data_IF_455040430905
#
_entry.id   IF_455040430905
#
_cell.length_a   1.000
_cell.length_b   1.000
_cell.length_c   1.000
_cell.angle_alpha   90.00
_cell.angle_beta   90.00
_cell.angle_gamma   90.00
#
_symmetry.space_group_name_H-M   'P 1'
#
loop_
_entity.id
_entity.type
_entity.pdbx_description
1 polymer ?
#
# COMPACT_ATOMS: atom_id res chain seq x y z
N UNK A 1 -4.10 -0.77 -19.35
CA UNK A 1 -2.91 -0.41 -19.94
C UNK A 1 -2.68 -2.04 -19.93
N UNK A 2 -2.21 -3.04 -21.22
CA UNK A 2 -2.12 -4.43 -21.26
C UNK A 2 -0.63 -4.72 -20.39
N UNK A 3 -0.32 -6.08 -20.01
CA UNK A 3 1.22 -6.68 -19.93
C UNK A 3 1.97 -6.94 -20.65
N UNK A 4 1.21 -6.51 -21.87
CA UNK A 4 1.79 -7.06 -23.16
C UNK A 4 3.72 -7.49 -23.37
N UNK A 5 4.48 -5.94 -22.32
CA UNK A 5 5.83 -6.45 -22.82
C UNK A 5 6.25 -7.24 -21.63
N UNK A 6 5.74 -7.86 -20.31
CA UNK A 6 5.84 -9.01 -19.67
C UNK A 6 5.48 -10.49 -20.38
N UNK A 7 4.88 -10.85 -21.49
CA UNK A 7 4.10 -11.66 -21.92
C UNK A 7 4.77 -11.87 -23.80
N UNK A 8 5.60 -10.68 -23.91
CA UNK A 8 6.41 -10.47 -25.31
C UNK A 8 5.70 -10.43 -26.15
N UNK A 9 4.30 -9.98 -26.17
CA UNK A 9 4.04 -9.30 -26.95
C UNK A 9 3.95 -7.67 -27.50
N UNK A 10 4.45 -7.00 -28.74
CA UNK A 10 4.57 -5.97 -28.87
C UNK A 10 5.79 -5.37 -28.70
N UNK A 11 7.05 -5.99 -29.13
CA UNK A 11 7.68 -5.95 -29.33
C UNK A 11 8.80 -4.35 -29.82
N UNK A 12 9.02 -3.42 -28.25
CA UNK A 12 9.20 -2.28 -28.68
C UNK A 12 11.06 -2.47 -29.35
N UNK A 13 11.75 -1.71 -30.17
CA UNK A 13 12.98 -1.48 -30.87
C UNK A 13 13.89 -2.27 -29.65
N UNK A 14 15.15 -2.66 -30.14
CA UNK A 14 15.94 -3.69 -28.83
C UNK A 14 16.67 -2.57 -28.18
N UNK A 15 16.49 -3.02 -26.89
CA UNK A 15 16.82 -1.74 -26.04
C UNK A 15 17.92 -2.10 -24.92
N UNK A 16 19.35 -2.34 -25.30
CA UNK A 16 20.22 -3.00 -24.70
C UNK A 16 20.85 -2.33 -23.04
N UNK A 17 20.21 -1.39 -22.76
CA UNK A 17 20.23 -0.85 -21.51
C UNK A 17 19.99 -2.01 -20.26
N UNK A 18 20.61 -2.41 -19.37
CA UNK A 18 20.40 -2.99 -18.32
C UNK A 18 18.91 -2.76 -17.93
N UNK A 19 18.65 -3.98 -17.64
CA UNK A 19 16.89 -4.22 -17.19
C UNK A 19 16.86 -4.53 -15.83
N UNK A 20 16.07 -3.29 -15.20
CA UNK A 20 15.87 -3.11 -13.86
C UNK A 20 14.50 -3.99 -13.44
N UNK A 21 14.24 -4.68 -12.81
CA UNK A 21 12.85 -5.55 -12.70
C UNK A 21 12.64 -4.99 -11.09
N UNK A 22 11.13 -4.38 -10.83
CA UNK A 22 10.59 -3.67 -10.06
C UNK A 22 9.45 -4.36 -9.68
N UNK A 23 9.39 -5.19 -8.28
CA UNK A 23 8.81 -6.42 -8.09
C UNK A 23 8.19 -5.99 -6.72
N UNK A 24 6.64 -6.09 -6.64
CA UNK A 24 5.92 -6.01 -4.73
C UNK A 24 4.47 -5.75 -5.74
N UNK A 25 3.64 -5.43 -4.40
CA UNK A 25 2.15 -4.99 -4.92
C UNK A 25 2.00 -4.26 -5.77
N UNK A 26 0.41 -3.58 -6.10
CA UNK A 26 0.60 -2.33 -6.75
C UNK A 26 1.68 -1.03 -6.58
N UNK A 27 2.01 -0.86 -5.33
CA UNK A 27 3.49 0.35 -5.28
C UNK A 27 3.71 0.14 -6.55
N UNK A 28 4.76 -1.29 -6.60
CA UNK A 28 5.85 -1.63 -7.56
C UNK A 28 5.68 -1.22 -8.74
N UNK A 29 4.28 -0.94 -9.43
CA UNK A 29 4.59 -0.23 -11.12
C UNK A 29 4.41 1.37 -10.63
N UNK A 30 4.15 1.96 -9.46
CA UNK A 30 4.23 3.57 -9.16
C UNK A 30 5.48 3.81 -9.48
N UNK A 31 6.23 3.02 -8.22
CA UNK A 31 7.63 2.89 -8.33
C UNK A 31 8.53 3.09 -9.43
N UNK A 32 7.90 2.22 -10.09
CA UNK A 32 8.91 1.57 -12.12
C UNK A 32 8.39 2.87 -12.44
N UNK A 33 6.67 3.45 -12.77
CA UNK A 33 7.02 4.45 -13.42
C UNK A 33 7.70 5.62 -12.88
N UNK A 34 8.02 5.86 -11.56
CA UNK A 34 8.76 6.79 -10.74
C UNK A 34 10.45 6.55 -11.55
N UNK A 35 11.09 5.93 -11.76
CA UNK A 35 12.49 5.26 -12.30
C UNK A 35 12.14 5.13 -13.44
N UNK A 36 11.30 4.70 -14.30
CA UNK A 36 11.04 5.14 -15.51
C UNK A 36 11.09 6.93 -15.95
N UNK A 37 10.71 7.31 -15.64
CA UNK A 37 10.38 8.72 -15.94
C UNK A 37 11.69 9.46 -15.83
N UNK A 38 12.92 8.88 -15.45
CA UNK A 38 14.39 10.01 -14.87
C UNK A 38 14.91 9.86 -16.48
N UNK A 39 15.17 11.05 -16.73
CA UNK A 39 16.25 11.36 -18.10
C UNK A 39 17.67 10.62 -18.16
N UNK A 40 17.47 10.32 -19.36
CA UNK A 40 19.48 9.76 -19.81
C UNK A 40 19.20 8.67 -19.05
N UNK A 41 18.42 8.01 -18.22
CA UNK A 41 18.49 6.85 -17.24
C UNK A 41 19.18 6.06 -17.99
N UNK A 42 20.42 4.89 -17.57
CA UNK A 42 21.00 4.09 -18.14
C UNK A 42 20.77 2.67 -17.72
N UNK A 43 19.59 2.84 -17.12
CA UNK A 43 19.03 1.46 -17.31
C UNK A 43 17.30 1.44 -18.08
N UNK A 44 16.90 0.34 -18.05
CA UNK A 44 15.45 -0.05 -18.55
C UNK A 44 14.57 -1.04 -17.91
N UNK A 45 13.04 -0.07 -17.58
CA UNK A 45 12.61 -1.09 -16.76
C UNK A 45 11.66 -2.00 -17.65
N UNK A 46 10.73 -2.87 -17.60
CA UNK A 46 9.33 -3.57 -17.65
C UNK A 46 8.21 -3.13 -16.65
N UNK A 47 7.22 -3.35 -17.49
CA UNK A 47 5.61 -3.73 -16.60
C UNK A 47 5.29 -4.55 -16.50
N UNK A 48 5.24 -5.33 -15.24
CA UNK A 48 4.89 -6.73 -14.87
C UNK A 48 4.10 -6.41 -14.24
N UNK A 49 2.68 -7.53 -13.71
CA UNK A 49 1.75 -7.66 -12.76
C UNK A 49 2.24 -7.72 -11.01
N UNK A 50 1.55 -6.63 -10.18
CA UNK A 50 1.38 -6.72 -9.14
C UNK A 50 1.92 -8.02 -8.54
N UNK A 51 2.84 -8.60 -7.72
CA UNK A 51 3.01 -9.83 -7.30
C UNK A 51 1.99 -11.02 -7.22
N UNK A 52 0.38 -10.43 -6.50
CA UNK A 52 -0.46 -11.15 -5.87
C UNK A 52 -1.92 -10.88 -7.24
N UNK A 53 -1.38 -11.19 -7.90
CA UNK A 53 -2.04 -11.35 -9.56
C UNK A 53 -0.81 -12.18 -10.49
N UNK A 54 0.18 -12.64 -10.07
CA UNK A 54 0.60 -13.33 -10.92
C UNK A 54 0.96 -15.30 -10.48
N UNK A 55 0.23 -15.84 -11.34
CA UNK A 55 -0.19 -17.27 -11.25
C UNK A 55 0.95 -18.37 -11.73
N UNK A 56 0.57 -18.94 -11.80
CA UNK A 56 1.92 -20.23 -12.16
C UNK A 56 2.05 -20.04 -13.90
N UNK A 57 1.24 -19.54 -14.66
CA UNK A 57 1.31 -19.47 -16.22
C UNK A 57 2.92 -18.43 -16.70
N UNK A 58 2.76 -17.37 -15.68
CA UNK A 58 3.23 -16.23 -15.58
C UNK A 58 4.80 -16.57 -15.29
N UNK A 59 5.30 -17.56 -14.83
CA UNK A 59 6.11 -17.87 -13.86
C UNK A 59 7.18 -18.15 -15.02
N UNK A 60 7.23 -18.70 -16.24
CA UNK A 60 8.67 -18.73 -17.60
C UNK A 60 8.69 -17.37 -17.66
N UNK A 61 7.71 -16.67 -17.73
CA UNK A 61 7.86 -15.00 -18.08
C UNK A 61 8.72 -14.05 -17.57
N UNK A 62 8.21 -14.52 -15.92
CA UNK A 62 9.18 -13.87 -14.87
C UNK A 62 10.24 -14.10 -14.72
N UNK A 63 10.74 -15.97 -15.26
CA UNK A 63 11.96 -16.32 -15.06
C UNK A 63 12.93 -15.88 -16.34
N UNK A 64 12.60 -15.72 -17.51
CA UNK A 64 13.28 -15.00 -18.62
C UNK A 64 13.54 -13.72 -18.23
N UNK A 65 12.66 -12.81 -17.76
CA UNK A 65 13.32 -11.23 -17.12
C UNK A 65 13.80 -11.52 -16.05
N UNK A 66 14.37 -12.59 -15.22
CA UNK A 66 14.99 -12.09 -13.83
C UNK A 66 16.46 -13.19 -14.05
N UNK A 67 16.15 -13.93 -15.52
CA UNK A 67 17.13 -14.40 -15.96
C UNK A 67 18.90 -12.86 -17.01
N UNK A 68 17.58 -12.03 -17.12
CA UNK A 68 18.61 -11.15 -18.02
C UNK A 68 18.55 -10.12 -17.47
N UNK A 69 17.49 -9.98 -16.06
CA UNK A 69 17.82 -8.23 -15.21
C UNK A 69 19.49 -8.32 -14.61
N UNK A 70 19.70 -6.68 -14.97
CA UNK A 70 20.76 -6.64 -14.03
C UNK A 70 20.19 -6.28 -12.05
N UNK A 71 19.65 -5.97 -12.13
CA UNK A 71 18.61 -5.28 -11.06
C UNK A 71 17.37 -5.74 -10.82
N UNK A 72 16.69 -6.20 -9.61
CA UNK A 72 15.77 -6.32 -9.06
C UNK A 72 15.31 -5.26 -7.40
N UNK A 73 14.50 -4.81 -8.11
CA UNK A 73 13.76 -3.72 -6.95
C UNK A 73 12.66 -4.24 -6.48
N UNK A 74 13.04 -4.86 -5.35
CA UNK A 74 11.63 -5.69 -4.95
C UNK A 74 11.13 -5.23 -3.24
N UNK A 75 9.88 -5.31 -3.04
CA UNK A 75 9.27 -5.22 -1.49
C UNK A 75 9.75 -6.50 -0.76
N UNK A 76 10.00 -7.09 0.13
CA UNK A 76 10.05 -7.95 1.08
C UNK A 76 8.71 -8.68 0.74
N UNK A 77 9.09 -9.78 0.39
CA UNK A 77 7.48 -10.75 0.15
C UNK A 77 8.27 -12.09 0.95
N UNK A 78 7.49 -12.85 1.48
CA UNK A 78 7.66 -14.52 2.30
C UNK A 78 8.05 -15.03 1.07
N UNK A 79 8.80 -16.19 1.36
CA UNK A 79 9.29 -17.52 0.46
C UNK A 79 7.71 -18.45 0.70
N UNK A 80 7.80 -18.88 -0.87
CA UNK A 80 6.15 -19.56 -1.28
C UNK A 80 5.14 -18.60 -0.85
N UNK A 81 5.39 -17.25 -1.54
CA UNK A 81 4.20 -16.59 -1.49
C UNK A 81 3.07 -17.09 -2.52
N UNK A 82 1.82 -17.10 -2.06
CA UNK A 82 0.80 -17.56 -2.72
C UNK A 82 1.03 -19.46 -3.45
N UNK A 83 2.25 -19.69 -2.52
CA UNK A 83 2.13 -21.06 -3.18
C UNK A 83 3.24 -21.37 -4.26
N UNK A 84 3.81 -20.49 -4.66
CA UNK A 84 4.77 -20.20 -5.54
C UNK A 84 5.84 -19.35 -5.54
N UNK A 85 7.05 -19.65 -5.76
CA UNK A 85 8.47 -19.59 -5.65
C UNK A 85 8.34 -17.75 -6.42
N UNK A 86 7.12 -17.16 -5.38
CA UNK A 86 7.37 -15.56 -5.87
C UNK A 86 8.16 -14.79 -4.51
N UNK A 87 8.56 -15.47 -3.05
CA UNK A 87 9.28 -14.65 -2.23
C UNK A 87 10.87 -13.96 -2.73
N UNK A 88 10.92 -12.81 -1.95
CA UNK A 88 12.56 -11.74 -2.54
C UNK A 88 13.81 -12.64 -2.75
N UNK A 89 13.96 -13.81 -1.88
CA UNK A 89 15.02 -14.90 -1.73
C UNK A 89 14.94 -15.51 -2.65
N UNK A 90 13.80 -16.10 -3.38
CA UNK A 90 13.38 -17.14 -4.50
C UNK A 90 13.73 -16.24 -5.82
N UNK A 91 13.38 -14.73 -5.80
CA UNK A 91 13.31 -14.25 -7.11
C UNK A 91 15.05 -13.65 -7.18
N UNK A 92 15.30 -13.44 -6.24
CA UNK A 92 17.27 -13.28 -6.29
C UNK A 92 17.98 -14.51 -7.37
N UNK A 93 17.57 -15.56 -6.58
CA UNK A 93 17.79 -17.22 -6.67
C UNK A 93 18.18 -17.11 -8.21
N UNK A 94 17.11 -16.88 -9.16
CA UNK A 94 16.72 -16.89 -10.46
C UNK A 94 17.69 -15.32 -11.26
N UNK A 95 17.88 -14.78 -10.58
CA UNK A 95 19.44 -13.26 -11.16
C UNK A 95 20.66 -14.45 -11.57
N UNK A 96 21.38 -13.28 -12.62
CA UNK A 96 22.14 -13.76 -13.12
C UNK A 96 23.42 -13.62 -11.76
N UNK A 97 24.11 -14.21 -12.24
CA UNK A 97 25.53 -13.76 -10.99
C UNK A 97 26.04 -12.37 -10.35
N UNK A 98 26.33 -11.40 -11.32
CA UNK A 98 26.06 -9.76 -11.52
C UNK A 98 25.32 -9.17 -10.99
N UNK A 99 23.85 -9.83 -11.25
CA UNK A 99 23.08 -8.76 -10.42
C UNK A 99 22.76 -8.31 -8.88
N UNK A 100 22.01 -7.53 -9.03
CA UNK A 100 22.38 -6.48 -7.52
C UNK A 100 20.71 -6.97 -7.20
N UNK A 101 20.28 -7.13 -5.87
CA UNK A 101 19.02 -7.01 -5.17
C UNK A 101 18.83 -6.25 -4.45
N UNK A 102 17.87 -4.89 -4.43
CA UNK A 102 17.32 -4.04 -3.32
C UNK A 102 16.47 -4.05 -2.91
N UNK A 103 15.91 -4.29 -1.69
CA UNK A 103 14.35 -4.14 -1.07
C UNK A 103 14.34 -3.09 -0.45
N UNK A 104 12.92 -2.91 -1.34
CA UNK A 104 12.20 -1.25 -0.12
C UNK A 104 10.64 -1.52 0.01
N UNK A 105 10.47 -0.82 0.90
CA UNK A 105 9.34 -0.89 2.02
C UNK A 105 7.84 -1.31 1.33
N UNK A 106 6.94 -2.41 1.94
CA UNK A 106 5.83 -1.87 1.59
C UNK A 106 5.09 -1.15 2.31
N UNK A 107 5.26 0.48 1.89
CA UNK A 107 4.76 1.05 2.66
C UNK A 107 3.04 1.16 2.80
N UNK A 108 3.29 1.22 4.24
CA UNK A 108 1.90 1.45 5.51
C UNK A 108 1.61 2.69 6.05
N UNK A 109 1.26 3.64 5.80
CA UNK A 109 0.93 4.72 6.58
C UNK A 109 -0.52 5.37 7.14
N UNK A 110 -0.80 4.98 8.18
CA UNK A 110 -2.60 5.31 8.68
C UNK A 110 -2.55 6.34 9.36
N UNK A 111 -1.20 7.25 9.62
CA UNK A 111 -1.27 8.57 10.61
C UNK A 111 -2.60 9.38 9.92
N UNK A 112 -2.86 9.72 7.96
CA UNK A 112 -3.63 10.36 7.70
C UNK A 112 -5.04 9.75 8.18
N UNK A 113 -5.53 8.36 8.06
CA UNK A 113 -6.52 6.87 7.76
C UNK A 113 -6.48 6.39 8.74
N UNK A 114 -6.77 6.43 10.34
CA UNK A 114 -6.23 5.90 11.28
C UNK A 114 -7.11 4.78 11.19
N UNK A 115 -8.08 4.92 11.34
CA UNK A 115 -9.95 4.29 11.18
C UNK A 115 -10.00 2.63 9.95
N UNK A 116 -8.68 2.83 8.82
CA UNK A 116 -8.28 2.60 7.51
C UNK A 116 -7.75 0.91 8.30
N UNK A 117 -8.47 0.17 7.89
CA UNK A 117 -7.80 -1.17 8.12
C UNK A 117 -7.86 -2.61 6.49
N UNK A 118 -6.73 -2.84 6.48
CA UNK A 118 -6.79 -4.50 5.41
C UNK A 118 -6.49 -5.60 6.20
N UNK A 119 -8.03 -6.50 6.10
CA UNK A 119 -7.71 -7.66 7.01
C UNK A 119 -7.94 -8.73 5.79
N UNK A 120 -7.69 -8.96 6.32
CA UNK A 120 -7.49 -10.78 5.10
C UNK A 120 -7.73 -12.19 5.76
N UNK A 121 -8.73 -13.23 5.07
CA UNK A 121 -8.87 -14.48 5.76
C UNK A 121 -7.72 -15.07 5.55
N UNK A 122 -7.38 -15.97 6.45
CA UNK A 122 -6.16 -17.19 5.86
C UNK A 122 -6.62 -18.18 4.73
N UNK A 123 -8.06 -18.43 4.74
CA UNK A 123 -8.33 -19.05 3.89
C UNK A 123 -8.58 -18.61 2.41
N UNK A 124 -9.07 -17.48 2.34
CA UNK A 124 -8.92 -16.48 1.13
C UNK A 124 -8.61 -15.16 1.27
N UNK A 125 -7.55 -14.91 0.95
CA UNK A 125 -6.79 -13.66 0.89
C UNK A 125 -7.32 -12.60 -0.46
N UNK A 126 -8.28 -13.13 -1.06
CA UNK A 126 -8.83 -12.25 -2.14
C UNK A 126 -9.81 -11.41 -1.81
N UNK A 127 -10.55 -11.93 -0.68
CA UNK A 127 -11.72 -11.33 -0.53
C UNK A 127 -11.85 -10.19 0.41
N UNK A 128 -12.26 -8.76 0.09
CA UNK A 128 -12.22 -7.54 0.44
C UNK A 128 -13.94 -6.88 0.93
N UNK A 129 -13.84 -6.08 1.75
CA UNK A 129 -15.16 -5.77 1.87
C UNK A 129 -15.86 -4.58 1.06
N UNK A 130 -16.96 -4.67 1.12
CA UNK A 130 -17.94 -3.94 -0.25
C UNK A 130 -17.78 -2.44 -0.18
N UNK A 131 -18.41 -2.42 -1.25
CA UNK A 131 -17.78 -0.59 -1.79
C UNK A 131 -16.68 -0.35 -2.39
N UNK A 132 -15.84 -0.69 -0.68
CA UNK A 132 -14.39 0.15 -1.09
C UNK A 132 -13.14 -0.87 -0.66
N UNK A 133 -12.50 -1.54 -0.75
CA UNK A 133 -11.24 -2.57 -0.26
C UNK A 133 -10.45 -1.96 0.73
N UNK A 134 -11.52 -1.43 1.57
CA UNK A 134 -10.71 -1.26 3.17
C UNK A 134 -12.06 -1.80 4.20
N UNK A 135 -11.20 -2.09 5.43
CA UNK A 135 -12.31 -1.86 6.26
C UNK A 135 -12.53 -0.60 7.67
N UNK A 136 -13.46 -0.12 7.97
CA UNK A 136 -13.25 0.86 9.03
C UNK A 136 -13.29 0.27 10.52
N UNK A 137 -12.53 0.28 11.20
CA UNK A 137 -12.12 0.04 12.73
C UNK A 137 -13.64 0.47 13.49
N UNK A 138 -13.70 1.96 13.41
CA UNK A 138 -15.40 1.97 13.66
C UNK A 138 -16.47 1.40 13.37
N UNK A 139 -16.81 0.90 12.03
CA UNK A 139 -17.75 0.03 11.16
C UNK A 139 -17.27 -1.37 11.95
N UNK A 140 -15.96 -1.89 12.30
CA UNK A 140 -15.85 -2.92 13.35
C UNK A 140 -16.11 -2.71 14.79
N UNK A 141 -15.91 -1.88 15.09
CA UNK A 141 -16.56 -1.56 16.32
C UNK A 141 -17.83 -1.51 16.57
N UNK A 142 -18.79 -1.21 15.77
CA UNK A 142 -20.27 -1.12 15.26
C UNK A 142 -20.86 -2.41 15.39
N UNK A 143 -20.04 -3.23 14.46
CA UNK A 143 -20.70 -4.55 14.26
C UNK A 143 -20.72 -5.74 15.27
N UNK A 144 -19.44 -5.55 16.45
CA UNK A 144 -19.00 -6.27 17.26
C UNK A 144 -19.98 -5.78 18.84
N UNK A 145 -20.29 -4.20 18.78
CA UNK A 145 -21.46 -4.00 19.44
C UNK A 145 -22.72 -4.04 19.26
N UNK A 146 -23.53 -4.80 17.83
CA UNK A 146 -24.83 -4.99 17.41
C UNK A 146 -25.41 -3.61 16.79
N UNK A 147 -24.35 -2.57 16.18
CA UNK A 147 -25.06 -1.66 16.22
C UNK A 147 -26.20 -1.76 14.79
N UNK A 148 -26.81 -1.04 14.64
CA UNK A 148 -27.87 -1.04 13.36
C UNK A 148 -27.18 -0.31 12.36
N UNK A 149 -27.31 -0.45 11.12
CA UNK A 149 -26.75 0.55 9.83
C UNK A 149 -27.23 2.09 9.76
N UNK A 150 -28.10 2.54 10.37
CA UNK A 150 -28.78 3.32 11.01
C UNK A 150 -28.20 4.33 12.26
N UNK A 151 -27.62 3.64 12.92
CA UNK A 151 -26.77 4.04 14.33
C UNK A 151 -26.16 4.93 14.06
N UNK A 152 -25.46 6.20 15.03
CA UNK A 152 -24.52 6.51 15.07
C UNK A 152 -23.38 5.71 15.47
N UNK A 153 -22.41 5.95 14.29
CA UNK A 153 -21.23 4.89 14.09
C UNK A 153 -19.55 5.43 14.09
N UNK A 154 -19.87 6.87 14.33
CA UNK A 154 -18.50 7.88 14.12
C UNK A 154 -18.42 8.07 15.88
N UNK A 155 -17.08 7.98 16.44
CA UNK A 155 -16.59 7.78 17.71
C UNK A 155 -15.65 9.28 17.76
N UNK A 156 -16.04 9.62 19.26
CA UNK A 156 -14.94 10.59 19.72
C UNK A 156 -13.50 10.23 19.83
N UNK A 157 -12.72 10.58 19.82
CA UNK A 157 -11.22 10.14 19.58
C UNK A 157 -10.06 12.06 19.65
N UNK A 158 -9.57 11.61 20.50
CA UNK A 158 -8.76 12.87 20.78
C UNK A 158 -7.40 13.17 19.76
N UNK A 159 -7.14 14.30 20.47
CA UNK A 159 -6.03 14.61 19.15
C UNK A 159 -4.88 14.19 19.73
N UNK A 160 -4.61 13.89 21.24
CA UNK A 160 -3.42 12.97 21.71
C UNK A 160 -3.55 11.32 20.89
N UNK A 161 -4.96 10.85 21.17
CA UNK A 161 -5.07 9.50 20.30
C UNK A 161 -4.66 9.58 18.57
N UNK A 162 -5.38 10.44 18.20
CA UNK A 162 -4.94 10.63 16.44
C UNK A 162 -3.08 10.66 16.27
N UNK A 163 -2.64 11.70 17.35
CA UNK A 163 -0.99 11.31 16.95
C UNK A 163 -0.48 10.62 17.56
N UNK A 164 -0.96 9.75 18.47
CA UNK A 164 -0.52 8.18 19.04
C UNK A 164 -0.95 7.43 17.92
N UNK A 165 -2.15 7.22 16.91
CA UNK A 165 -2.15 6.46 16.06
C UNK A 165 -1.11 6.99 14.91
N UNK A 166 -1.22 8.06 14.28
CA UNK A 166 0.29 7.97 13.14
C UNK A 166 1.57 7.76 14.03
N UNK A 167 2.01 8.36 14.79
CA UNK A 167 3.29 7.75 15.42
C UNK A 167 3.68 6.39 15.58
N UNK A 168 2.69 5.82 15.71
CA UNK A 168 2.40 3.95 16.27
C UNK A 168 3.15 3.39 14.72
N UNK A 169 1.85 3.87 13.57
CA UNK A 169 1.97 3.46 11.90
C UNK A 169 3.20 3.86 11.47
N UNK A 170 4.10 5.01 11.50
CA UNK A 170 5.16 5.47 10.87
C UNK A 170 6.43 4.54 11.91
N UNK A 171 6.02 4.43 13.38
CA UNK A 171 7.24 3.54 13.74
C UNK A 171 7.16 1.95 13.58
N UNK A 172 6.26 1.58 13.33
CA UNK A 172 5.76 -0.15 12.41
C UNK A 172 6.06 -0.06 11.44
N UNK A 173 6.42 1.11 10.23
CA UNK A 173 7.11 1.20 8.90
C UNK A 173 8.53 1.45 9.17
N UNK A 174 8.84 2.24 9.85
CA UNK A 174 10.10 2.94 10.53
C UNK A 174 11.16 1.28 10.96
N UNK A 175 10.32 0.39 11.62
CA UNK A 175 11.24 -1.13 12.09
C UNK A 175 10.90 -2.21 11.38
N UNK A 176 9.89 -2.13 10.05
CA UNK A 176 10.04 -2.81 9.07
C UNK A 176 10.55 -2.44 8.16
N UNK A 177 11.32 -1.73 7.53
CA UNK A 177 12.47 -0.78 7.24
C UNK A 177 14.10 -1.48 7.84
N UNK A 178 14.24 -0.97 8.59
CA UNK A 178 15.15 -1.44 9.37
C UNK A 178 15.57 -2.98 9.11
N UNK A 179 14.45 -3.99 9.51
CA UNK A 179 14.40 -5.12 9.50
C UNK A 179 14.34 -5.91 7.88
N UNK A 180 13.94 -5.36 7.32
CA UNK A 180 13.75 -6.34 6.00
C UNK A 180 14.36 -5.12 4.72
N UNK A 181 14.62 -4.14 4.72
CA UNK A 181 15.12 -3.61 3.40
C UNK A 181 16.18 -2.57 3.71
N UNK A 182 16.61 -2.32 2.40
CA UNK A 182 18.16 -1.67 2.46
C UNK A 182 17.49 0.31 2.19
N UNK A 183 16.32 0.46 1.64
CA UNK A 183 15.86 1.58 1.71
C UNK A 183 14.90 1.62 2.20
N UNK A 184 14.48 2.75 3.42
CA UNK A 184 13.33 3.72 4.03
C UNK A 184 12.95 4.68 3.99
N UNK A 185 11.73 5.50 3.71
CA UNK A 185 10.79 6.47 3.80
C UNK A 185 10.32 6.54 4.99
N UNK A 186 10.20 6.10 5.63
CA UNK A 186 9.21 6.57 6.99
C UNK A 186 9.75 7.60 7.95
N UNK A 187 10.81 8.16 7.60
CA UNK A 187 11.10 10.23 7.67
C UNK A 187 10.57 10.74 7.50
N UNK A 188 10.10 10.42 5.80
CA UNK A 188 9.44 12.02 5.23
C UNK A 188 7.78 11.87 5.29
N UNK A 189 7.16 10.88 5.50
CA UNK A 189 5.81 10.76 5.87
C UNK A 189 5.29 12.12 6.48
N UNK A 190 5.44 12.50 7.18
CA UNK A 190 4.99 13.49 8.20
C UNK A 190 5.52 15.21 7.61
N UNK A 191 6.72 15.35 6.85
CA UNK A 191 6.94 16.27 5.40
C UNK A 191 5.88 16.47 4.74
N UNK A 192 5.83 15.13 3.71
CA UNK A 192 4.67 15.24 3.24
C UNK A 192 3.25 15.72 3.04
N UNK A 193 3.09 15.78 4.62
CA UNK A 193 1.36 16.31 4.98
C UNK A 193 0.71 15.46 4.37
N UNK A 194 -0.61 16.34 3.95
CA UNK A 194 -1.59 15.64 3.18
C UNK A 194 -1.03 14.94 2.05
N UNK A 195 0.08 15.06 1.19
CA UNK A 195 0.09 14.77 0.37
C UNK A 195 0.75 13.32 0.37
N UNK A 196 1.35 12.99 1.79
CA UNK A 196 1.95 11.36 2.10
C UNK A 196 1.08 9.92 1.25
N UNK A 197 -0.48 10.21 1.41
CA UNK A 197 -0.53 8.88 0.93
C UNK A 197 -2.69 9.56 0.53
N UNK A 198 -3.00 9.01 -0.45
CA UNK A 198 -4.24 8.53 -0.67
C UNK A 198 -5.35 7.30 -0.07
N UNK A 199 -4.96 6.78 0.40
CA UNK A 199 -5.19 5.62 1.39
C UNK A 199 -3.77 5.10 2.43
N UNK A 200 -4.18 4.23 3.47
CA UNK A 200 -3.08 3.65 4.55
C UNK A 200 -2.43 2.60 3.62
N UNK A 201 -2.19 1.93 2.12
CA UNK A 201 -1.17 1.71 1.35
C UNK A 201 -0.90 2.17 -0.26
N UNK A 202 -1.49 3.42 -0.15
CA UNK A 202 -1.56 3.98 -1.68
C UNK A 202 -0.31 5.60 -1.22
N UNK A 203 0.85 5.82 -1.38
CA UNK A 203 1.41 6.60 -0.89
C UNK A 203 1.04 7.60 -2.04
N UNK A 204 1.30 8.61 -1.68
CA UNK A 204 1.33 10.07 -2.76
C UNK A 204 2.94 10.09 -3.32
N UNK A 205 2.40 10.75 -4.69
CA UNK A 205 3.84 11.26 -5.22
C UNK A 205 4.82 11.78 -4.52
N UNK A 206 4.66 12.25 -3.66
CA UNK A 206 6.17 13.14 -3.06
C UNK A 206 6.96 12.14 -2.42
N UNK A 207 6.46 11.03 -1.90
CA UNK A 207 6.83 9.90 -1.18
C UNK A 207 7.57 8.73 -2.02
N UNK A 208 7.09 8.34 -3.33
CA UNK A 208 7.19 7.44 -4.58
C UNK A 208 8.72 7.89 -5.03
N UNK A 209 8.34 10.12 -5.50
CA UNK A 209 9.57 10.44 -6.14
C UNK A 209 10.77 10.38 -5.10
N UNK A 210 10.86 10.11 -3.99
CA UNK A 210 11.83 10.45 -2.92
C UNK A 210 11.97 9.17 -2.73
N UNK A 211 11.25 8.04 -2.68
CA UNK A 211 11.57 6.73 -2.66
C UNK A 211 12.62 6.46 -3.77
N UNK A 212 12.47 6.43 -5.24
CA UNK A 212 12.84 6.42 -6.48
C UNK A 212 14.04 6.89 -6.14
N UNK A 213 14.73 8.10 -5.83
CA UNK A 213 15.97 9.02 -5.70
C UNK A 213 16.79 8.06 -4.82
N UNK A 214 15.80 7.81 -3.78
CA UNK A 214 17.09 6.83 -2.76
C UNK A 214 16.92 5.58 -3.12
N UNK A 215 16.31 4.74 -4.09
CA UNK A 215 16.70 3.82 -4.69
C UNK A 215 18.06 3.77 -5.54
N UNK A 216 17.87 5.08 -6.77
CA UNK A 216 18.61 5.24 -7.46
C UNK A 216 20.22 5.62 -6.71
N UNK A 217 20.30 6.29 -5.76
CA UNK A 217 21.54 6.34 -4.54
C UNK A 217 21.97 5.08 -4.22
N UNK A 218 21.05 4.46 -3.93
CA UNK A 218 21.19 2.90 -3.49
C UNK A 218 22.19 1.77 -4.50
N UNK A 219 21.64 2.01 -5.73
CA UNK A 219 22.19 1.45 -6.61
C UNK A 219 23.25 2.24 -7.09
N UNK A 220 23.70 3.01 -6.44
CA UNK A 220 25.23 4.07 -6.90
C UNK A 220 25.05 5.07 -8.12
N UNK A 221 23.76 5.00 -8.77
CA UNK A 221 23.41 6.32 -9.11
C UNK A 221 22.70 7.21 -8.88
N UNK A 222 23.71 8.61 -9.31
CA UNK A 222 22.88 10.09 -8.73
C UNK A 222 21.94 10.81 -9.88
N UNK A 223 20.94 10.16 -10.44
CA UNK A 223 20.19 11.43 -11.07
C UNK A 223 18.86 11.84 -10.60
N UNK A 224 18.86 12.63 -11.22
CA UNK A 224 17.68 13.51 -10.11
C UNK A 224 16.01 12.77 -11.18
N UNK A 225 15.21 12.51 -9.93
CA UNK A 225 13.89 11.91 -10.28
C UNK A 225 13.09 13.11 -10.54
N UNK A 226 12.54 13.14 -11.57
CA UNK A 226 11.52 14.35 -12.10
C UNK A 226 10.73 14.31 -11.03
N UNK A 227 9.34 15.26 -11.16
CA UNK A 227 7.77 15.54 -10.57
C UNK A 227 7.34 14.80 -11.64
N UNK A 228 6.33 13.87 -11.01
CA UNK A 228 5.33 12.85 -11.86
C UNK A 228 4.06 14.36 -11.57
N UNK A 229 3.47 14.82 -12.50
CA UNK A 229 2.31 15.79 -13.12
C UNK A 229 1.00 14.96 -12.53
N UNK A 230 0.86 14.03 -13.14
CA UNK A 230 -0.27 12.89 -12.55
C UNK A 230 -0.46 11.88 -11.17
N UNK A 231 -1.31 11.88 -10.60
CA UNK A 231 -1.64 11.18 -9.34
C UNK A 231 -1.12 9.78 -9.81
N UNK A 232 -0.27 9.22 -9.18
CA UNK A 232 -0.12 7.63 -9.11
C UNK A 232 -0.88 6.91 -8.39
N UNK A 233 -1.10 6.02 -8.28
CA UNK A 233 -2.20 4.81 -7.22
C UNK A 233 -3.41 6.42 -7.04
N UNK A 234 -3.79 6.29 -8.35
CA UNK A 234 -5.03 7.13 -8.12
C UNK A 234 -6.42 6.22 -8.24
N UNK A 235 -6.93 4.92 -7.77
CA UNK A 235 -7.87 4.59 -7.94
C UNK A 235 -8.46 4.54 -6.82
N UNK A 236 -8.19 5.21 -5.54
CA UNK A 236 -9.39 5.33 -4.62
C UNK A 236 -8.19 6.42 -3.86
N UNK A 237 -9.29 7.20 -3.41
CA UNK A 237 -8.81 7.96 -1.86
C UNK A 237 -9.78 7.99 -1.03
N UNK A 238 -9.03 7.83 -0.05
CA UNK A 238 -10.15 7.73 1.59
C UNK A 238 -10.53 9.14 2.14
N UNK A 239 -11.78 9.59 2.92
CA UNK A 239 -11.97 10.60 3.59
C UNK A 239 -10.60 11.14 4.30
N UNK A 240 -10.43 12.24 4.37
CA UNK A 240 -9.34 12.93 5.22
C UNK A 240 -10.32 14.09 5.77
N UNK A 241 -10.23 13.64 7.26
CA UNK A 241 -11.15 14.11 8.29
C UNK A 241 -10.52 15.37 8.79
N UNK A 242 -11.15 16.20 9.21
CA UNK A 242 -10.37 17.63 9.71
C UNK A 242 -9.62 17.67 10.59
N UNK A 243 -10.74 16.62 11.66
CA UNK A 243 -10.24 16.35 13.08
C UNK A 243 -8.73 15.91 13.14
N UNK A 244 -8.34 14.89 11.79
CA UNK A 244 -7.11 14.64 11.36
C UNK A 244 -5.87 15.38 11.20
N UNK A 245 -6.38 16.63 10.41
CA UNK A 245 -5.87 17.63 9.76
C UNK A 245 -5.46 18.72 10.55
N UNK A 246 -6.28 18.71 11.77
CA UNK A 246 -5.93 20.06 12.84
C UNK A 246 -5.10 19.13 13.98
N UNK A 247 -5.34 17.69 14.46
CA UNK A 247 -4.36 16.87 15.12
C UNK A 247 -2.78 16.78 14.73
N UNK A 248 -2.81 16.71 13.09
CA UNK A 248 -1.30 16.93 12.66
C UNK A 248 -0.91 17.83 12.26
N UNK A 249 -1.79 19.16 12.75
CA UNK A 249 -1.29 20.11 12.33
C UNK A 249 -0.88 20.50 10.40
N UNK A 250 -1.86 19.86 10.00
CA UNK A 250 -2.15 19.94 8.38
C UNK A 250 -2.31 20.77 7.68
N UNK A 251 -1.86 21.91 7.11
CA UNK A 251 -3.04 23.10 6.41
C UNK A 251 -3.08 22.77 4.85
N UNK A 252 -4.71 21.85 5.16
CA UNK A 252 -5.31 21.72 4.06
C UNK A 252 -6.67 21.31 3.91
N UNK A 253 -7.69 21.23 2.95
CA UNK A 253 -8.88 21.16 2.80
C UNK A 253 -9.22 19.80 3.40
N UNK A 254 -10.55 19.76 4.45
CA UNK A 254 -10.32 17.87 4.66
C UNK A 254 -11.54 17.50 3.31
N UNK A 255 -11.38 16.57 3.09
CA UNK A 255 -12.01 15.21 2.14
C UNK A 255 -13.00 14.78 3.06
N UNK A 256 -14.87 14.89 2.44
CA UNK A 256 -15.63 14.04 3.72
C UNK A 256 -16.02 12.56 2.85
N UNK A 257 -15.98 12.61 1.95
CA UNK A 257 -15.87 11.57 0.94
C UNK A 257 -14.80 10.49 0.44
N UNK A 258 -15.16 9.51 0.00
CA UNK A 258 -14.66 8.27 -0.69
C UNK A 258 -14.61 8.82 -2.09
N UNK A 259 -13.52 8.91 -2.88
CA UNK A 259 -13.60 8.90 -4.34
C UNK A 259 -12.53 7.30 -4.67
N UNK A 260 -13.49 6.99 -5.39
CA UNK A 260 -13.44 5.09 -6.13
C UNK A 260 -13.64 5.39 -7.73
N UNK A 261 -12.44 5.28 -8.36
CA UNK A 261 -12.60 5.12 -9.84
C UNK A 261 -12.91 6.79 -10.35
N UNK A 262 -12.87 7.53 -9.54
CA UNK A 262 -13.45 9.19 -9.77
C UNK A 262 -14.52 9.07 -9.34
N UNK A 263 -15.18 8.23 -8.92
CA UNK A 263 -16.58 8.43 -8.34
C UNK A 263 -16.74 8.88 -6.53
N UNK A 264 -17.35 9.84 -6.51
CA UNK A 264 -17.77 10.01 -5.00
C UNK A 264 -18.66 8.89 -4.49
N UNK A 265 -18.51 8.40 -3.18
CA UNK A 265 -19.11 7.76 -2.63
C UNK A 265 -18.91 8.32 -0.84
N UNK A 266 -20.10 8.16 -0.55
CA UNK A 266 -20.39 8.54 1.26
C UNK A 266 -19.98 7.69 2.31
N UNK A 267 -19.21 8.53 3.06
CA UNK A 267 -18.87 7.61 3.91
C UNK A 267 -19.94 6.73 4.80
N UNK A 268 -21.54 7.06 5.45
CA UNK A 268 -22.15 6.55 5.30
C UNK A 268 -23.17 5.20 4.67
N UNK A 269 -22.57 5.43 3.15
CA UNK A 269 -23.23 3.86 2.63
C UNK A 269 -21.91 3.27 2.54
N UNK A 270 -20.54 3.44 2.74
CA UNK A 270 -19.48 2.34 3.05
C UNK A 270 -19.59 1.95 4.06
N UNK A 271 -19.96 2.72 5.34
CA UNK A 271 -20.88 2.22 6.51
C UNK A 271 -21.70 1.04 6.66
N UNK A 272 -23.40 1.51 6.49
CA UNK A 272 -24.06 0.54 6.37
C UNK A 272 -23.76 -0.81 4.96
N UNK A 273 -23.23 -0.86 3.93
CA UNK A 273 -22.73 -1.58 2.97
C UNK A 273 -21.54 -3.19 3.81
N UNK A 274 -20.56 -2.42 4.48
CA UNK A 274 -19.99 -3.28 5.40
C UNK A 274 -20.48 -3.73 6.57
N UNK A 275 -21.28 -2.86 7.43
CA UNK A 275 -21.84 -3.58 8.35
C UNK A 275 -22.89 -4.82 8.38
N UNK A 276 -23.47 -4.53 7.48
CA UNK A 276 -24.43 -5.38 6.93
C UNK A 276 -23.70 -6.60 6.16
N UNK A 277 -22.50 -6.79 5.55
CA UNK A 277 -21.54 -7.42 5.46
C UNK A 277 -21.08 -8.37 6.57
N UNK A 278 -20.98 -7.62 7.54
CA UNK A 278 -20.23 -8.24 8.33
C UNK A 278 -21.11 -9.23 9.04
N UNK A 279 -22.72 -8.94 9.33
CA UNK A 279 -23.39 -10.07 10.08
C UNK A 279 -23.34 -11.53 8.77
N UNK A 280 -23.00 -11.16 7.67
CA UNK A 280 -23.10 -12.20 7.12
C UNK A 280 -21.38 -13.16 6.91
N UNK A 281 -20.75 -12.24 7.65
CA UNK A 281 -18.93 -13.13 7.76
C UNK A 281 -18.32 -12.27 8.98
N UNK A 282 -18.91 -12.98 10.05
CA UNK A 282 -18.70 -11.87 11.24
C UNK A 282 -17.09 -12.50 12.00
N UNK A 283 -16.55 -13.44 11.30
CA UNK A 283 -15.14 -14.55 11.43
C UNK A 283 -14.16 -12.55 10.87
N UNK A 284 -14.76 -11.71 9.92
CA UNK A 284 -14.17 -10.50 9.77
C UNK A 284 -13.73 -9.59 11.04
N UNK A 285 -15.12 -9.39 11.72
CA UNK A 285 -14.95 -8.59 12.81
C UNK A 285 -13.76 -9.15 13.87
N UNK A 286 -13.76 -10.25 14.14
CA UNK A 286 -12.95 -10.82 15.31
C UNK A 286 -11.26 -11.16 14.60
N UNK A 287 -11.38 -11.27 13.49
CA UNK A 287 -9.63 -11.12 12.38
C UNK A 287 -9.18 -9.70 12.25
N UNK A 288 -10.39 -8.30 12.67
CA UNK A 288 -9.99 -7.04 12.34
C UNK A 288 -9.89 -6.57 13.99
N UNK A 289 -10.13 -7.02 14.87
CA UNK A 289 -9.93 -7.11 16.22
C UNK A 289 -8.71 -7.43 16.70
N UNK A 290 -8.25 -8.62 16.20
CA UNK A 290 -7.54 -9.51 16.63
C UNK A 290 -5.84 -8.67 16.17
N UNK A 291 -5.82 -8.45 14.68
CA UNK A 291 -4.84 -7.65 13.87
C UNK A 291 -4.85 -6.56 14.29
N UNK A 292 -5.74 -5.37 14.60
CA UNK A 292 -5.39 -3.94 14.71
C UNK A 292 -5.58 -3.90 16.35
N UNK A 293 -5.54 -5.03 17.17
CA UNK A 293 -6.30 -4.37 18.58
C UNK A 293 -5.21 -3.09 19.59
N UNK A 294 -3.69 -3.27 18.94
CA UNK A 294 -3.09 -1.95 19.32
C UNK A 294 -3.59 -0.86 18.57
N UNK A 295 -3.95 -0.54 17.44
CA UNK A 295 -4.32 0.67 16.84
C UNK A 295 -5.98 0.80 17.45
N UNK A 296 -7.04 -0.41 17.57
CA UNK A 296 -8.25 -0.02 18.45
C UNK A 296 -7.92 0.65 19.65
N UNK A 297 -7.03 -0.14 20.74
CA UNK A 297 -6.96 0.37 21.78
C UNK A 297 -6.59 1.79 21.68
N UNK A 298 -5.41 2.21 21.27
CA UNK A 298 -4.76 4.09 21.20
C UNK A 298 -6.63 4.66 20.63
N UNK A 299 -7.06 4.08 19.51
CA UNK A 299 -8.29 5.08 18.98
C UNK A 299 -9.51 4.38 20.30
N UNK A 300 -9.30 4.06 21.15
CA UNK A 300 -10.16 3.79 22.47
C UNK A 300 -11.53 3.32 21.95
N UNK A 301 -11.46 2.21 20.30
CA UNK A 301 -12.56 1.45 19.99
C UNK A 301 -13.09 0.01 20.43
N UNK A 302 -11.87 -0.20 21.77
CA UNK A 302 -12.23 -1.81 22.52
C UNK A 302 -13.49 -1.23 23.48
N UNK A 303 -12.91 0.43 24.15
CA UNK A 303 -14.34 -0.11 25.12
C UNK A 303 -15.12 0.37 24.51
N UNK A 304 -15.88 0.45 23.70
CA UNK A 304 -17.44 0.57 22.90
C UNK A 304 -17.94 -0.23 23.57
N UNK A 305 -19.29 -0.28 24.36
CA UNK A 305 -19.84 -1.64 25.20
C UNK A 305 -20.74 -2.53 24.44
N UNK A 306 -20.77 -3.57 24.36
CA UNK A 306 -22.16 -4.52 23.78
C UNK A 306 -23.61 -3.75 24.27
N UNK A 307 -24.15 -3.69 23.58
CA UNK A 307 -25.44 -3.64 23.27
C UNK A 307 -26.27 -5.01 24.41
N UNK A 308 -26.85 -4.55 25.58
CA UNK A 308 -27.28 -5.70 26.29
C UNK A 308 -28.72 -6.12 25.35
#
# INVERSE_FOLDING_TARGET
>A
MHYGAFYGEGAAPPDDRPLWLVVGNCQAEALRQVLEAVPDRPYRTVRIPPVHEIGPSDLPYLDALLATSAMLVSQPIRVGYRDLPLGTSELAERLSPSATCLRWPVIRYAGLYPFQAIVRHPADRSVVPPVVPYHDLRTVAAARAGLSPTAAWDVDVTVEQLRAAAGASRAELARREQRDCDVGISDLLEQCGARAAHTINHPGNPVLEALGGRILNAAGLRLPVPTISRTLLDSVHAPLESRVLTALAIDTAPRSHWMHHGTPLSVDKVHAAQLNWYAANPEYVELAITRHAEMMDILGLLAVSTAS
#
